data_IF_727966769299
#
_entry.id   IF_727966769299
#
_cell.length_a   1.000
_cell.length_b   1.000
_cell.length_c   1.000
_cell.angle_alpha   90.00
_cell.angle_beta   90.00
_cell.angle_gamma   90.00
#
_symmetry.space_group_name_H-M   'P 1'
#
loop_
_entity.id
_entity.type
_entity.pdbx_description
1 polymer ?
#
# COMPACT_ATOMS: atom_id res chain seq x y z
N UNK A 1 10.48 9.13 -8.03
CA UNK A 1 9.71 8.84 -9.63
C UNK A 1 10.94 8.94 -10.57
N UNK A 2 10.62 7.58 -11.91
CA UNK A 2 10.99 7.49 -12.71
C UNK A 2 10.46 6.79 -14.00
N UNK A 3 10.50 7.37 -14.78
CA UNK A 3 12.00 7.97 -15.67
C UNK A 3 11.44 9.38 -15.00
N UNK A 4 12.66 10.18 -14.86
CA UNK A 4 12.29 11.95 -14.51
C UNK A 4 12.77 12.71 -15.50
N UNK A 5 13.09 13.88 -15.23
CA UNK A 5 14.08 14.75 -16.10
C UNK A 5 15.29 15.59 -15.48
N UNK A 6 16.27 16.56 -16.08
CA UNK A 6 17.10 17.27 -15.81
C UNK A 6 16.28 18.54 -15.69
N UNK A 7 16.50 19.15 -14.45
CA UNK A 7 15.88 20.77 -14.60
C UNK A 7 16.30 21.51 -15.09
N UNK A 8 17.95 21.38 -15.24
CA UNK A 8 19.34 22.43 -15.97
C UNK A 8 18.78 22.15 -17.08
N UNK A 9 17.86 21.38 -18.21
CA UNK A 9 18.60 21.41 -19.12
C UNK A 9 16.75 21.56 -19.29
N UNK A 10 15.91 21.64 -18.38
CA UNK A 10 13.98 21.51 -19.12
C UNK A 10 13.69 22.47 -20.26
N UNK A 11 14.24 24.24 -20.19
CA UNK A 11 13.79 24.83 -21.38
C UNK A 11 14.53 24.18 -22.56
N UNK A 12 15.33 23.45 -22.79
CA UNK A 12 15.62 23.01 -24.06
C UNK A 12 15.46 21.66 -24.42
N UNK A 13 14.62 20.69 -23.62
CA UNK A 13 13.86 19.85 -23.84
C UNK A 13 12.46 19.63 -23.68
N UNK A 14 11.61 20.82 -23.29
CA UNK A 14 10.61 21.44 -23.15
C UNK A 14 9.46 20.40 -24.24
N UNK A 15 9.56 20.64 -25.54
CA UNK A 15 9.00 19.82 -26.52
C UNK A 15 9.13 18.57 -26.42
N UNK A 16 9.67 18.28 -26.34
CA UNK A 16 10.15 16.56 -25.94
C UNK A 16 9.65 15.88 -24.98
N UNK A 17 10.45 16.77 -23.63
CA UNK A 17 9.11 16.40 -22.48
C UNK A 17 7.64 15.92 -22.54
N UNK A 18 7.07 17.27 -23.29
CA UNK A 18 5.43 17.60 -23.11
C UNK A 18 4.87 16.71 -24.40
N UNK A 19 5.56 16.54 -24.97
CA UNK A 19 5.31 15.11 -26.42
C UNK A 19 5.77 13.62 -26.11
N UNK A 20 6.12 13.79 -25.15
CA UNK A 20 6.55 12.31 -24.46
C UNK A 20 5.31 11.75 -24.28
N UNK A 21 4.67 10.62 -24.86
CA UNK A 21 3.41 9.97 -24.33
C UNK A 21 3.99 8.61 -23.94
N UNK A 22 5.19 7.64 -24.22
CA UNK A 22 5.85 6.64 -23.50
C UNK A 22 6.02 6.73 -22.36
N UNK A 23 6.99 7.72 -21.93
CA UNK A 23 7.40 7.57 -20.59
C UNK A 23 7.06 8.73 -19.74
N UNK A 24 6.01 9.67 -20.17
CA UNK A 24 5.16 10.87 -19.55
C UNK A 24 6.55 11.36 -17.78
N UNK A 25 7.99 11.07 -18.48
CA UNK A 25 8.80 11.92 -17.46
C UNK A 25 8.48 12.84 -16.40
N UNK A 26 7.58 13.88 -17.19
CA UNK A 26 6.81 14.82 -16.17
C UNK A 26 5.89 14.96 -15.04
N UNK A 27 5.46 13.73 -15.07
CA UNK A 27 4.86 13.23 -14.17
C UNK A 27 5.56 12.87 -12.95
N UNK A 28 5.33 13.00 -11.43
CA UNK A 28 5.45 12.86 -10.56
C UNK A 28 4.66 11.68 -10.11
N UNK A 29 4.98 10.13 -10.57
CA UNK A 29 4.38 8.94 -9.94
C UNK A 29 4.19 9.15 -8.51
N UNK A 30 5.05 9.21 -7.80
CA UNK A 30 4.89 9.09 -6.28
C UNK A 30 3.79 9.96 -5.90
N UNK A 31 3.59 11.20 -6.71
CA UNK A 31 2.64 12.38 -5.63
C UNK A 31 0.90 12.10 -6.90
N UNK A 32 1.12 11.85 -7.78
CA UNK A 32 -0.01 12.15 -9.22
C UNK A 32 0.13 10.98 -10.10
N UNK A 33 0.43 9.93 -9.49
CA UNK A 33 0.16 8.16 -10.39
C UNK A 33 -0.90 7.93 -9.61
N UNK A 34 -1.71 6.80 -10.15
CA UNK A 34 -3.26 6.86 -9.77
C UNK A 34 -3.44 5.38 -10.04
N UNK A 35 -3.21 4.13 -9.69
CA UNK A 35 -2.69 2.82 -9.67
C UNK A 35 -3.89 2.20 -8.95
N UNK A 36 -4.01 1.42 -9.20
CA UNK A 36 -4.79 -0.15 -8.27
C UNK A 36 -3.98 -0.39 -7.16
N UNK A 37 -4.38 -0.69 -6.46
CA UNK A 37 -3.58 -0.81 -5.49
C UNK A 37 -3.09 -2.06 -4.87
N UNK A 38 -4.39 -3.14 -5.73
CA UNK A 38 -3.91 -4.76 -5.86
C UNK A 38 -3.92 -4.94 -3.88
N UNK A 39 -2.74 -6.30 -3.97
CA UNK A 39 -3.65 -6.68 -2.41
C UNK A 39 -2.60 -5.98 -1.31
N UNK A 40 -2.15 -4.62 -1.37
CA UNK A 40 -1.38 -3.82 -0.60
C UNK A 40 -2.77 -3.12 -0.27
N UNK A 41 -3.87 -3.00 -0.52
CA UNK A 41 -5.47 -2.91 0.05
C UNK A 41 -6.35 -4.04 1.15
N UNK A 42 -5.44 -5.22 1.18
CA UNK A 42 -5.50 -6.33 1.85
C UNK A 42 -5.50 -5.30 3.38
N UNK A 43 -4.99 -4.29 3.57
CA UNK A 43 -4.74 -3.62 4.91
C UNK A 43 -5.76 -3.24 5.05
N UNK A 44 -6.57 -2.78 4.62
CA UNK A 44 -7.84 -1.66 4.82
C UNK A 44 -8.93 -3.15 5.17
N UNK A 45 -8.76 -4.21 4.04
CA UNK A 45 -9.90 -5.00 4.76
C UNK A 45 -9.82 -5.51 5.62
N UNK A 46 -8.41 -5.85 6.38
CA UNK A 46 -7.99 -6.35 7.54
C UNK A 46 -8.40 -5.43 8.72
N UNK A 47 -7.98 -3.78 8.34
CA UNK A 47 -8.60 -3.14 9.78
C UNK A 47 -10.03 -2.65 10.03
N UNK A 48 -11.23 -2.81 8.97
CA UNK A 48 -11.98 -3.61 9.00
C UNK A 48 -12.44 -4.32 9.74
N UNK A 49 -12.09 -5.57 9.08
CA UNK A 49 -12.51 -7.09 9.75
C UNK A 49 -11.89 -6.87 11.12
N UNK A 50 -11.11 -6.21 11.38
CA UNK A 50 -10.82 -6.11 13.16
C UNK A 50 -11.47 -5.26 13.83
N UNK A 51 -12.02 -4.06 13.20
CA UNK A 51 -12.96 -3.34 13.69
C UNK A 51 -14.47 -3.85 13.94
N UNK A 52 -15.07 -4.61 12.71
CA UNK A 52 -15.88 -5.51 12.75
C UNK A 52 -15.94 -6.59 13.84
N UNK A 53 -14.71 -7.15 14.05
CA UNK A 53 -15.01 -8.61 15.05
C UNK A 53 -14.73 -8.47 16.15
N UNK A 54 -13.39 -7.60 16.74
CA UNK A 54 -12.18 -7.26 17.65
C UNK A 54 -11.37 -8.05 17.33
N UNK A 55 -11.16 -8.97 16.99
CA UNK A 55 -10.23 -9.78 16.69
C UNK A 55 -10.21 -11.20 15.75
N UNK A 56 -9.54 -11.08 15.29
CA UNK A 56 -8.64 -12.33 14.07
C UNK A 56 -8.96 -13.38 14.90
N UNK A 57 -9.01 -13.78 16.20
CA UNK A 57 -9.17 -15.74 16.40
C UNK A 57 -10.33 -15.92 15.70
N UNK A 58 -10.26 -16.94 15.62
CA UNK A 58 -11.92 -17.89 14.74
C UNK A 58 -11.97 -17.61 13.71
N UNK A 59 -11.19 -16.84 12.90
CA UNK A 59 -11.30 -16.51 11.15
C UNK A 59 -10.51 -18.24 10.67
N UNK A 60 -11.49 -18.69 9.96
CA UNK A 60 -11.35 -20.01 9.01
C UNK A 60 -11.70 -19.39 8.06
N UNK A 61 -10.80 -19.98 6.82
CA UNK A 61 -11.41 -20.12 5.49
C UNK A 61 -10.39 -21.35 4.47
N UNK A 62 -11.23 -22.16 3.91
CA UNK A 62 -11.04 -23.03 3.20
C UNK A 62 -10.63 -22.65 1.89
N UNK A 63 -9.51 -22.50 1.57
CA UNK A 63 -9.01 -22.00 -0.25
C UNK A 63 -8.82 -23.02 -1.20
N UNK A 64 -9.58 -23.01 -2.12
CA UNK A 64 -9.95 -24.08 -3.16
C UNK A 64 -9.13 -23.24 -4.37
N UNK A 65 -8.50 -21.96 -4.10
CA UNK A 65 -7.84 -21.51 -5.87
C UNK A 65 -8.87 -20.84 -6.01
N UNK A 66 -9.88 -21.04 -5.97
CA UNK A 66 -11.20 -19.55 -6.79
C UNK A 66 -12.17 -19.59 -5.44
N UNK A 67 -13.36 -18.57 -5.91
CA UNK A 67 -14.67 -18.04 -5.23
C UNK A 67 -15.18 -17.62 -6.33
N UNK A 68 -16.54 -18.09 -6.12
CA UNK A 68 -17.54 -17.59 -7.19
C UNK A 68 -18.79 -17.32 -6.33
N UNK A 69 -19.62 -15.94 -6.81
CA UNK A 69 -20.64 -15.54 -5.96
C UNK A 69 -20.64 -14.52 -7.51
N UNK A 70 -22.41 -15.19 -7.27
CA UNK A 70 -23.09 -14.09 -8.80
C UNK A 70 -22.47 -14.16 -10.05
N UNK A 71 -22.13 -15.33 -10.48
CA UNK A 71 -21.71 -15.86 -11.85
C UNK A 71 -20.18 -14.84 -11.71
N UNK A 72 -19.61 -14.43 -10.73
CA UNK A 72 -17.88 -13.38 -10.89
C UNK A 72 -17.38 -14.92 -10.06
N UNK A 73 -16.01 -14.24 -10.74
CA UNK A 73 -15.31 -15.59 -10.00
C UNK A 73 -13.89 -14.71 -9.69
N UNK A 74 -13.81 -14.94 -8.65
CA UNK A 74 -11.58 -14.11 -7.88
C UNK A 74 -11.38 -15.72 -7.78
N UNK A 75 -9.92 -15.52 -8.08
CA UNK A 75 -8.73 -16.80 -8.72
C UNK A 75 -7.64 -16.28 -7.55
N UNK A 76 -7.11 -17.13 -6.84
CA UNK A 76 -5.55 -16.65 -6.19
C UNK A 76 -4.78 -16.60 -7.27
N UNK A 77 -3.98 -16.18 -7.27
CA UNK A 77 -2.25 -15.82 -8.25
C UNK A 77 -2.55 -17.54 -9.04
N UNK A 78 -2.47 -17.47 -9.54
CA UNK A 78 -1.66 -18.88 -10.74
C UNK A 78 -2.93 -19.88 -10.32
N UNK A 79 -4.06 -19.56 -9.65
CA UNK A 79 -5.15 -20.85 -8.61
C UNK A 79 -4.51 -21.30 -8.08
N UNK A 80 -3.34 -21.05 -7.18
CA UNK A 80 -3.07 -21.43 -6.02
C UNK A 80 -3.68 -21.76 -5.01
N UNK A 81 -3.73 -23.20 -4.28
CA UNK A 81 -4.90 -23.65 -3.63
C UNK A 81 -4.14 -23.61 -2.26
N UNK A 82 -4.25 -22.48 -1.27
CA UNK A 82 -3.88 -22.37 -0.25
C UNK A 82 -3.94 -23.20 0.94
N UNK A 83 -5.50 -24.01 0.86
CA UNK A 83 -5.82 -25.14 1.83
C UNK A 83 -6.62 -24.23 2.79
N UNK A 84 -6.25 -24.68 4.08
CA UNK A 84 -6.58 -24.42 5.23
C UNK A 84 -6.52 -22.92 5.51
N UNK A 85 -6.61 -21.90 5.84
CA UNK A 85 -6.34 -20.51 6.28
C UNK A 85 -6.88 -20.19 7.80
N UNK A 86 -6.14 -19.84 8.51
CA UNK A 86 -6.43 -18.86 9.24
C UNK A 86 -6.62 -17.27 8.90
N UNK A 87 -6.85 -16.04 10.21
CA UNK A 87 -6.03 -14.99 9.06
C UNK A 87 -4.76 -14.32 9.04
N UNK A 88 -3.80 -14.95 9.74
CA UNK A 88 -2.84 -14.71 9.41
C UNK A 88 -1.97 -15.14 8.36
N UNK A 89 -2.27 -16.15 8.16
CA UNK A 89 -2.10 -17.14 6.91
C UNK A 89 -2.82 -16.37 5.69
N UNK A 90 -3.82 -16.14 5.77
CA UNK A 90 -4.86 -15.87 4.74
C UNK A 90 -3.72 -14.31 4.03
N UNK A 91 -3.54 -13.32 5.32
CA UNK A 91 -2.81 -12.25 4.95
C UNK A 91 -1.20 -12.62 4.57
N UNK A 92 -0.52 -13.29 4.79
CA UNK A 92 1.06 -13.70 4.68
C UNK A 92 0.72 -14.35 3.08
N UNK A 93 0.14 -15.05 2.69
CA UNK A 93 -0.27 -16.01 1.79
C UNK A 93 -0.77 -14.37 0.50
N UNK A 94 -1.20 -13.78 0.88
CA UNK A 94 -2.16 -13.05 0.46
C UNK A 94 -3.08 -13.54 -0.57
N UNK A 95 -4.38 -14.36 -0.09
CA UNK A 95 -5.49 -15.00 -0.37
C UNK A 95 -6.37 -14.25 -0.97
N UNK A 96 -6.75 -14.06 -1.95
CA UNK A 96 -7.74 -13.60 -2.54
C UNK A 96 -8.79 -14.02 -2.28
N UNK A 97 -8.78 -15.52 -2.69
CA UNK A 97 -10.43 -15.91 -1.84
C UNK A 97 -10.65 -15.85 -0.38
N UNK A 98 -9.90 -15.54 0.62
CA UNK A 98 -10.04 -15.62 1.85
C UNK A 98 -10.51 -13.54 1.40
N UNK A 99 -10.12 -13.18 1.27
CA UNK A 99 -10.31 -11.68 1.62
C UNK A 99 -11.36 -10.56 0.79
N UNK A 100 -11.67 -12.03 -0.62
CA UNK A 100 -13.23 -11.63 -1.04
C UNK A 100 -14.16 -12.25 -0.35
N UNK A 101 -13.75 -13.51 0.12
CA UNK A 101 -15.29 -13.96 1.13
C UNK A 101 -15.30 -12.70 2.34
N UNK A 102 -14.07 -12.65 2.80
CA UNK A 102 -14.02 -11.18 4.02
C UNK A 102 -14.43 -10.11 3.44
N UNK A 103 -14.33 -9.39 2.05
CA UNK A 103 -15.53 -8.26 2.10
C UNK A 103 -16.71 -8.16 1.34
N UNK A 104 -16.88 -9.59 1.57
CA UNK A 104 -18.52 -9.84 1.33
C UNK A 104 -19.15 -10.23 2.26
N UNK A 105 -18.36 -10.44 3.36
CA UNK A 105 -19.13 -10.36 5.02
C UNK A 105 -19.43 -8.95 5.72
N UNK A 106 -18.46 -8.34 5.89
CA UNK A 106 -18.03 -6.82 5.78
C UNK A 106 -19.14 -6.26 5.23
N UNK A 107 -19.68 -6.29 3.89
CA UNK A 107 -19.92 -4.93 3.23
C UNK A 107 -19.38 -4.00 2.23
N UNK A 108 -20.09 -3.16 1.42
CA UNK A 108 -19.66 -2.46 0.83
C UNK A 108 -19.25 -0.93 1.62
N UNK A 109 -20.27 -0.71 2.51
CA UNK A 109 -20.72 -0.03 3.46
C UNK A 109 -19.47 0.30 4.30
N UNK A 110 -18.97 -1.08 5.26
CA UNK A 110 -18.06 -0.84 6.50
C UNK A 110 -16.70 -0.67 5.61
N UNK A 111 -16.47 -1.47 4.34
CA UNK A 111 -15.57 -0.89 3.59
C UNK A 111 -15.08 0.55 3.17
N UNK A 112 -16.09 1.24 3.22
CA UNK A 112 -16.06 2.46 2.42
C UNK A 112 -15.52 3.20 3.57
N UNK A 113 -16.68 3.40 4.72
CA UNK A 113 -16.28 3.79 6.45
C UNK A 113 -14.45 3.73 6.45
N UNK A 114 -13.69 2.30 6.53
CA UNK A 114 -12.64 2.00 6.83
C UNK A 114 -11.87 2.69 5.74
N UNK A 115 -12.04 2.68 4.61
CA UNK A 115 -11.33 3.61 3.57
C UNK A 115 -11.19 4.70 3.29
N UNK A 116 -12.41 5.92 4.48
CA UNK A 116 -12.27 6.78 4.06
C UNK A 116 -11.56 7.41 5.55
N UNK A 117 -11.97 6.74 6.30
CA UNK A 117 -11.19 6.98 7.64
C UNK A 117 -9.17 7.06 7.37
N UNK A 118 -9.31 6.36 6.69
CA UNK A 118 -7.50 6.08 5.77
C UNK A 118 -7.27 7.22 4.65
N UNK A 119 -8.61 8.14 4.12
CA UNK A 119 -7.91 9.23 3.24
C UNK A 119 -7.74 8.93 1.87
N UNK A 120 -8.51 7.77 1.61
CA UNK A 120 -9.41 7.87 0.36
C UNK A 120 -10.27 8.82 0.56
N UNK A 121 -10.60 9.24 -0.81
CA UNK A 121 -12.10 10.47 -1.38
C UNK A 121 -11.54 11.54 -0.46
N UNK A 122 -10.33 11.82 0.61
CA UNK A 122 -10.12 13.01 0.70
C UNK A 122 -8.75 13.37 0.96
N UNK A 123 -8.63 14.76 1.39
CA UNK A 123 -7.47 15.42 1.06
C UNK A 123 -6.35 14.79 1.65
N UNK A 124 -4.83 14.50 1.25
CA UNK A 124 -3.92 14.47 2.13
C UNK A 124 -3.33 15.62 2.64
N UNK A 125 -2.82 15.77 3.85
CA UNK A 125 -1.47 17.03 4.12
C UNK A 125 -0.40 17.17 3.24
N UNK A 126 -0.96 17.07 1.85
CA UNK A 126 0.27 17.51 1.04
C UNK A 126 0.12 18.88 0.39
N UNK A 127 1.35 19.10 -0.63
CA UNK A 127 0.35 20.41 -1.38
C UNK A 127 0.99 19.75 -2.81
N UNK A 128 0.81 19.07 -3.65
CA UNK A 128 0.52 18.35 -5.03
C UNK A 128 0.50 17.08 -5.15
N UNK A 129 -0.76 16.46 -5.12
CA UNK A 129 -0.78 15.33 -5.50
C UNK A 129 -2.53 14.76 -5.83
N UNK A 130 -2.44 13.60 -6.60
CA UNK A 130 -3.81 13.10 -6.73
C UNK A 130 -4.38 12.44 -5.93
N UNK A 131 -5.80 12.73 -5.41
CA UNK A 131 -6.52 12.00 -4.36
C UNK A 131 -7.01 11.08 -5.20
N UNK A 132 -6.58 9.83 -4.06
CA UNK A 132 -6.79 8.29 -4.23
C UNK A 132 -8.46 8.42 -3.98
N UNK A 133 -8.58 7.55 -5.35
CA UNK A 133 -10.45 6.98 -5.45
C UNK A 133 -10.74 5.49 -4.67
N UNK A 134 -11.79 5.66 -4.39
CA UNK A 134 -12.67 4.72 -3.66
C UNK A 134 -13.91 4.43 -4.11
N UNK A 135 -14.25 3.50 -4.43
CA UNK A 135 -15.33 3.42 -5.37
C UNK A 135 -16.89 2.62 -4.95
N UNK A 136 -16.57 1.73 -4.19
CA UNK A 136 -17.54 1.15 -3.43
C UNK A 136 -19.01 2.08 -2.67
N UNK A 137 -20.36 1.76 -3.40
CA UNK A 137 -21.26 2.37 -3.06
C UNK A 137 -22.11 1.19 -1.45
N UNK A 138 -23.07 2.05 -1.02
CA UNK A 138 -23.52 1.00 -0.01
C UNK A 138 -24.43 -0.06 -0.81
N UNK A 139 -24.75 -0.18 -1.69
CA UNK A 139 -25.44 -1.72 -3.15
C UNK A 139 -24.65 -1.60 -4.40
N UNK A 140 -23.47 -1.32 -3.80
CA UNK A 140 -22.59 -2.20 -5.12
C UNK A 140 -22.94 -3.95 -4.75
N UNK A 141 -22.82 -3.87 -6.36
CA UNK A 141 -22.41 -5.88 -6.60
C UNK A 141 -21.20 -6.40 -5.91
N UNK A 142 -21.68 -7.49 -5.55
CA UNK A 142 -21.15 -8.47 -4.62
C UNK A 142 -19.24 -8.75 -5.57
N UNK A 143 -19.72 -8.89 -6.53
CA UNK A 143 -18.53 -8.86 -7.45
C UNK A 143 -17.41 -7.29 -7.89
N UNK A 144 -18.22 -6.51 -7.33
CA UNK A 144 -17.51 -5.15 -7.33
C UNK A 144 -16.53 -5.18 -5.63
N UNK A 145 -17.54 -5.66 -4.92
CA UNK A 145 -16.82 -6.08 -3.25
C UNK A 145 -15.69 -6.82 -3.32
N UNK A 146 -16.21 -8.03 -4.14
CA UNK A 146 -14.81 -8.81 -4.17
C UNK A 146 -13.52 -8.58 -5.01
N UNK A 147 -13.65 -7.52 -5.40
CA UNK A 147 -12.93 -6.91 -6.70
C UNK A 147 -11.96 -6.04 -5.59
N UNK A 148 -12.75 -5.46 -4.75
CA UNK A 148 -12.43 -4.01 -4.06
C UNK A 148 -10.91 -4.39 -3.15
N UNK A 149 -12.12 -5.56 -2.32
CA UNK A 149 -11.80 -6.10 -0.89
C UNK A 149 -10.12 -6.78 -1.18
N UNK A 150 -9.76 -6.83 -2.26
CA UNK A 150 -8.67 -7.70 -2.97
C UNK A 150 -7.67 -6.38 -3.64
N UNK A 151 -8.10 -5.16 -3.54
CA UNK A 151 -7.64 -3.87 -4.27
C UNK A 151 -7.52 -4.03 -5.78
N UNK A 152 -8.54 -4.82 -6.22
CA UNK A 152 -8.80 -4.32 -7.66
C UNK A 152 -10.04 -3.51 -8.27
N UNK A 153 -10.63 -3.45 -8.93
CA UNK A 153 -11.76 -2.86 -9.70
C UNK A 153 -11.30 -1.01 -10.12
N UNK A 154 -11.87 -0.40 -9.44
CA UNK A 154 -11.99 1.00 -9.77
C UNK A 154 -11.33 1.81 -8.77
N UNK A 155 -10.97 1.32 -7.29
CA UNK A 155 -10.08 1.77 -6.59
C UNK A 155 -8.61 2.46 -7.50
N UNK A 156 -8.64 3.55 -6.77
CA UNK A 156 -7.20 4.32 -7.37
C UNK A 156 -5.98 4.54 -5.90
N UNK A 157 -5.08 4.46 -5.97
CA UNK A 157 -4.21 5.47 -5.03
C UNK A 157 -2.88 5.57 -5.37
N UNK A 158 -2.29 6.54 -4.99
CA UNK A 158 -0.64 7.12 -5.27
C UNK A 158 0.20 6.49 -4.48
N UNK A 159 1.34 5.98 -4.76
CA UNK A 159 2.38 5.43 -3.58
C UNK A 159 2.40 6.01 -2.33
N UNK A 160 2.47 7.61 -2.83
CA UNK A 160 2.79 8.52 -1.43
C UNK A 160 1.60 8.41 -0.66
N UNK A 161 0.22 7.97 -0.95
CA UNK A 161 -0.64 8.20 -0.27
C UNK A 161 -0.33 6.26 0.49
N UNK A 162 -0.28 5.63 -0.27
CA UNK A 162 0.05 3.77 0.63
C UNK A 162 1.27 4.22 1.44
N UNK A 163 2.55 4.99 1.32
CA UNK A 163 3.51 5.38 2.17
C UNK A 163 2.93 6.08 3.32
N UNK A 164 2.53 6.59 3.06
CA UNK A 164 0.98 7.66 4.66
C UNK A 164 0.63 6.43 5.12
N UNK A 165 -0.15 5.88 4.59
CA UNK A 165 -0.86 4.81 5.77
C UNK A 165 -0.03 3.64 6.25
N UNK A 166 1.13 3.82 5.69
CA UNK A 166 2.09 2.75 6.20
C UNK A 166 3.06 3.34 7.65
N UNK A 167 3.06 4.69 7.48
CA UNK A 167 3.67 5.52 7.91
C UNK A 167 3.32 5.90 9.35
N UNK A 168 1.49 5.76 9.32
CA UNK A 168 0.86 5.94 10.78
C UNK A 168 0.49 4.49 11.00
N UNK A 169 0.65 3.44 10.13
CA UNK A 169 0.57 1.77 11.01
C UNK A 169 1.86 2.00 11.86
N UNK A 170 3.58 1.95 11.31
CA UNK A 170 4.26 2.21 11.61
C UNK A 170 4.71 2.84 12.96
N UNK A 171 3.71 4.10 13.46
CA UNK A 171 3.52 5.47 13.84
C UNK A 171 2.53 5.15 14.92
N UNK A 172 2.17 4.19 15.53
CA UNK A 172 0.98 4.07 16.72
C UNK A 172 -0.49 4.22 16.14
N UNK A 173 -0.42 4.37 14.77
CA UNK A 173 -1.56 4.53 13.98
C UNK A 173 -2.23 6.45 13.97
N UNK A 174 -0.85 7.02 14.25
CA UNK A 174 -0.88 8.48 14.06
C UNK A 174 -0.13 9.22 12.67
N UNK A 175 -0.74 9.59 11.68
CA UNK A 175 -0.08 10.12 10.77
C UNK A 175 0.32 11.68 11.12
N UNK A 176 1.74 12.15 10.72
CA UNK A 176 2.29 13.15 10.51
C UNK A 176 1.96 14.02 9.66
N UNK A 177 1.74 15.24 10.00
CA UNK A 177 2.45 16.16 8.32
C UNK A 177 3.58 16.21 7.91
N UNK A 178 3.89 15.25 6.59
CA UNK A 178 4.68 15.25 5.79
C UNK A 178 5.74 16.79 5.90
N UNK A 179 7.00 17.06 5.67
CA UNK A 179 7.54 17.89 5.45
C UNK A 179 9.19 17.43 4.87
N UNK A 180 9.50 18.32 3.76
CA UNK A 180 10.51 17.89 3.30
C UNK A 180 12.00 19.47 3.91
N UNK A 181 11.11 20.10 4.74
CA UNK A 181 12.50 21.20 4.96
C UNK A 181 12.39 20.71 6.55
N UNK A 182 13.46 20.40 7.34
CA UNK A 182 13.56 20.03 8.23
C UNK A 182 14.31 21.29 9.02
N UNK A 183 15.13 22.53 8.39
CA UNK A 183 15.47 23.52 9.27
C UNK A 183 15.65 24.61 8.11
N UNK A 184 16.45 25.69 8.51
CA UNK A 184 16.73 26.96 7.78
C UNK A 184 17.71 27.56 8.72
N UNK A 185 18.65 27.56 8.00
CA UNK A 185 20.43 28.24 8.65
C UNK A 185 20.40 29.48 7.58
N UNK A 186 20.87 30.20 8.34
CA UNK A 186 21.74 31.75 7.96
C UNK A 186 23.40 31.03 6.89
N UNK A 187 23.57 31.96 6.53
CA UNK A 187 25.51 32.07 6.25
C UNK A 187 26.66 31.50 7.30
N UNK A 188 26.15 31.70 8.13
CA UNK A 188 27.07 31.67 9.23
C UNK A 188 26.77 29.99 9.55
N UNK A 189 25.80 29.00 9.37
CA UNK A 189 25.40 27.97 9.98
C UNK A 189 24.53 27.83 11.15
N UNK A 190 24.00 29.14 11.33
CA UNK A 190 23.49 28.71 12.54
C UNK A 190 21.55 28.92 12.39
N UNK A 191 21.12 27.83 13.26
CA UNK A 191 19.76 27.53 12.97
C UNK A 191 18.56 28.79 13.14
N UNK A 192 18.03 29.24 11.91
CA UNK A 192 17.36 30.14 11.80
C UNK A 192 15.49 29.98 11.99
N UNK A 193 15.50 29.19 12.07
CA UNK A 193 14.19 28.27 11.72
C UNK A 193 14.29 26.76 11.87
N UNK A 194 13.56 25.97 12.78
CA UNK A 194 13.26 24.22 12.57
C UNK A 194 11.74 23.95 12.29
N UNK A 195 11.79 22.78 11.58
CA UNK A 195 10.47 23.21 11.38
C UNK A 195 9.68 21.84 12.63
N UNK A 196 8.93 22.32 12.75
CA UNK A 196 8.11 21.57 14.44
C UNK A 196 7.20 20.21 13.18
N UNK A 197 7.53 19.23 14.20
CA UNK A 197 6.64 18.12 13.77
C UNK A 197 5.53 17.78 14.38
N UNK A 198 4.51 17.71 13.49
CA UNK A 198 3.43 18.19 13.81
C UNK A 198 2.15 17.19 13.35
N UNK A 199 1.39 16.45 14.39
CA UNK A 199 0.15 15.67 14.22
C UNK A 199 -0.89 16.06 13.04
N UNK A 200 -0.69 15.14 12.22
CA UNK A 200 -1.99 16.08 11.04
C UNK A 200 -3.54 14.74 11.36
N UNK A 201 -3.40 13.57 11.74
CA UNK A 201 -4.78 12.75 12.13
C UNK A 201 -4.47 11.76 12.53
N UNK A 202 -4.98 11.15 13.78
CA UNK A 202 -4.79 9.91 14.10
C UNK A 202 -6.04 8.79 13.08
N UNK A 203 -5.22 7.94 12.25
CA UNK A 203 -5.84 7.46 11.21
C UNK A 203 -6.51 5.62 11.65
N UNK A 204 -5.97 5.55 13.07
CA UNK A 204 -6.39 3.94 13.54
C UNK A 204 -5.67 4.25 14.72
N UNK A 205 -6.54 3.64 16.03
CA UNK A 205 -5.91 3.41 17.31
C UNK A 205 -4.69 2.99 17.32
N UNK A 206 -3.87 2.97 18.32
CA UNK A 206 -2.68 2.22 18.93
C UNK A 206 -2.64 0.61 18.84
N UNK A 207 -3.97 0.03 19.67
CA UNK A 207 -3.69 -1.42 19.05
C UNK A 207 -3.95 -1.97 18.02
N UNK A 208 -4.95 -1.16 16.50
CA UNK A 208 -5.11 -1.21 15.02
C UNK A 208 -3.55 -1.70 14.60
N UNK A 209 -3.06 -0.32 14.56
CA UNK A 209 -1.58 -0.17 14.49
C UNK A 209 -0.90 -1.17 14.37
N UNK A 210 -0.95 -1.83 15.88
CA UNK A 210 0.13 -2.97 16.49
C UNK A 210 0.01 -3.98 16.04
N UNK A 211 -1.88 -4.79 15.81
CA UNK A 211 -2.11 -5.59 14.94
C UNK A 211 -1.55 -6.26 13.46
N UNK A 212 -1.88 -4.52 12.96
CA UNK A 212 -1.72 -4.53 11.38
C UNK A 212 -0.03 -4.55 11.46
N UNK A 213 0.61 -4.11 12.14
CA UNK A 213 1.83 -4.50 12.14
C UNK A 213 2.51 -6.14 12.47
N UNK A 214 1.78 -6.41 13.42
CA UNK A 214 1.72 -8.01 13.15
C UNK A 214 1.60 -8.91 12.23
N UNK A 215 0.45 -8.40 11.43
CA UNK A 215 0.00 -8.95 9.84
C UNK A 215 1.26 -8.87 8.81
N UNK A 216 2.17 -7.36 8.94
CA UNK A 216 2.44 -7.01 7.91
C UNK A 216 4.10 -7.76 8.39
N UNK A 217 4.47 -7.83 9.77
CA UNK A 217 5.63 -8.75 9.81
C UNK A 217 5.15 -10.39 9.59
N UNK A 218 4.61 -10.63 9.39
CA UNK A 218 4.54 -12.08 8.97
C UNK A 218 4.73 -12.41 7.88
N UNK A 219 4.02 -11.63 7.20
CA UNK A 219 4.13 -11.54 5.03
C UNK A 219 5.77 -11.50 5.03
N UNK A 220 6.56 -11.09 6.02
CA UNK A 220 8.26 -10.52 5.70
C UNK A 220 9.05 -12.16 6.15
N UNK A 221 7.96 -12.95 7.73
CA UNK A 221 8.41 -13.62 7.90
C UNK A 221 8.00 -15.12 7.64
N UNK A 222 7.01 -15.27 7.07
CA UNK A 222 6.75 -16.67 6.59
C UNK A 222 5.30 -16.20 5.30
N UNK A 223 5.77 -15.65 4.04
CA UNK A 223 4.48 -14.85 3.45
C UNK A 223 5.53 -14.36 2.19
N UNK A 224 4.71 -13.25 1.40
CA UNK A 224 5.31 -12.92 -0.12
C UNK A 224 6.50 -12.00 -0.17
N UNK A 225 6.74 -11.72 1.18
CA UNK A 225 7.88 -10.50 1.20
C UNK A 225 9.28 -11.43 1.88
N UNK A 226 9.40 -12.89 2.01
CA UNK A 226 10.16 -13.63 2.77
C UNK A 226 11.90 -13.51 2.30
N UNK A 227 12.12 -12.68 0.74
CA UNK A 227 13.44 -11.95 0.77
C UNK A 227 13.58 -11.25 1.44
N UNK A 228 13.03 -10.21 2.45
CA UNK A 228 13.62 -9.30 3.41
C UNK A 228 13.38 -9.79 4.76
N UNK A 229 13.26 -11.04 4.74
CA UNK A 229 13.74 -11.78 6.12
C UNK A 229 15.25 -12.36 6.00
N UNK A 230 15.98 -12.24 7.76
CA UNK A 230 17.07 -12.04 8.11
C UNK A 230 18.31 -10.89 7.93
N UNK A 231 17.87 -9.89 7.06
CA UNK A 231 18.20 -8.94 7.35
C UNK A 231 19.16 -8.71 8.80
N UNK A 232 20.28 -7.16 8.57
CA UNK A 232 21.05 -6.97 9.52
C UNK A 232 19.46 -5.97 10.44
N UNK A 233 18.17 -5.65 9.85
CA UNK A 233 17.22 -4.66 10.55
C UNK A 233 15.86 -5.70 10.36
N UNK A 234 14.81 -5.41 11.01
CA UNK A 234 13.48 -6.16 10.52
C UNK A 234 12.72 -5.60 10.19
N UNK A 235 12.19 -6.12 9.57
CA UNK A 235 11.06 -5.32 8.60
C UNK A 235 8.86 -6.41 8.38
N UNK A 236 8.30 -5.12 8.23
CA UNK A 236 7.23 -5.20 8.14
C UNK A 236 6.28 -4.60 6.85
N UNK A 237 5.65 -5.91 6.18
CA UNK A 237 5.43 -4.87 4.72
C UNK A 237 4.12 -5.89 4.30
N UNK A 238 3.78 -5.69 3.05
CA UNK A 238 2.59 -5.93 1.88
C UNK A 238 3.22 -6.26 0.53
N UNK A 239 3.06 -6.91 -0.32
CA UNK A 239 3.07 -7.23 -1.06
C UNK A 239 1.97 -7.05 -2.09
N UNK A 240 1.79 -6.52 -3.25
CA UNK A 240 0.71 -6.40 -4.09
C UNK A 240 1.51 -6.70 -5.87
N UNK A 241 0.20 -7.51 -6.21
CA UNK A 241 0.41 -7.12 -8.12
C UNK A 241 -1.12 -6.67 -8.15
N UNK A 242 -1.48 -5.64 -8.88
CA UNK A 242 -2.12 -5.01 -9.22
C UNK A 242 -2.28 -5.16 -11.35
N UNK A 243 -3.03 -6.13 -11.29
CA UNK A 243 -3.29 -6.20 -13.08
C UNK A 243 -4.65 -4.64 -13.31
N UNK A 244 -3.92 -4.46 -14.33
CA UNK A 244 -4.46 -3.12 -15.14
C UNK A 244 -4.82 -2.99 -16.56
N UNK A 245 -4.61 -4.11 -17.25
CA UNK A 245 -5.39 -4.57 -18.71
C UNK A 245 -5.99 -6.11 -18.69
N UNK A 246 -6.23 -6.55 -19.50
CA UNK A 246 -7.19 -7.69 -20.08
C UNK A 246 -6.24 -8.81 -20.10
N UNK A 247 -4.74 -8.13 -20.37
CA UNK A 247 -4.03 -9.59 -20.65
C UNK A 247 -2.96 -10.16 -19.48
N UNK A 248 -3.62 -9.58 -18.54
CA UNK A 248 -3.27 -9.58 -16.72
C UNK A 248 -1.31 -9.18 -17.11
N UNK A 249 -1.23 -7.93 -17.37
CA UNK A 249 -0.04 -7.15 -17.21
C UNK A 249 -0.23 -6.61 -15.45
N UNK A 250 0.42 -6.21 -15.21
CA UNK A 250 0.01 -6.15 -13.28
C UNK A 250 1.31 -5.33 -13.19
N UNK A 251 1.40 -4.37 -11.86
CA UNK A 251 2.40 -3.30 -11.61
C UNK A 251 2.35 -3.79 -10.45
N UNK A 252 3.83 -4.00 -10.13
CA UNK A 252 4.21 -4.95 -9.08
C UNK A 252 4.45 -3.97 -7.79
N UNK A 253 4.05 -3.97 -6.15
CA UNK A 253 3.94 -3.38 -5.18
C UNK A 253 4.47 -3.39 -4.03
N UNK A 254 5.15 -3.08 -3.49
CA UNK A 254 5.61 -3.51 -1.58
C UNK A 254 4.99 -1.84 -1.21
N UNK A 255 4.40 -2.08 0.13
CA UNK A 255 4.59 -1.04 1.48
C UNK A 255 5.28 -1.40 2.90
N UNK A 256 5.50 -0.78 3.30
CA UNK A 256 6.33 -1.75 4.34
C UNK A 256 7.05 -0.38 4.90
N UNK A 257 7.93 -0.59 6.23
CA UNK A 257 8.61 -0.04 6.84
C UNK A 257 9.71 -1.21 7.82
N UNK A 258 10.43 -0.41 8.32
CA UNK A 258 11.93 -1.51 9.17
C UNK A 258 11.87 -0.74 10.43
N UNK A 259 12.52 -1.89 11.31
CA UNK A 259 12.77 -1.23 12.48
C UNK A 259 11.47 -1.57 13.15
N UNK A 260 10.26 -2.81 13.21
CA UNK A 260 9.02 -3.05 13.44
C UNK A 260 9.07 -2.75 14.73
N UNK A 261 10.00 -2.95 16.01
CA UNK A 261 10.02 -2.57 17.43
C UNK A 261 10.20 -1.27 17.56
N UNK A 262 10.75 -0.51 16.65
CA UNK A 262 11.44 0.79 16.82
C UNK A 262 11.60 1.69 15.71
N UNK A 263 9.89 1.95 14.74
CA UNK A 263 9.58 2.39 13.46
C UNK A 263 11.13 3.33 12.78
N UNK A 264 11.89 3.35 12.07
CA UNK A 264 13.01 4.59 11.25
C UNK A 264 12.14 4.83 10.56
N UNK A 265 11.90 4.39 9.30
CA UNK A 265 11.82 4.35 7.77
C UNK A 265 10.69 3.46 7.32
N UNK A 266 9.27 4.03 6.46
CA UNK A 266 8.18 3.65 6.24
C UNK A 266 8.44 3.98 4.65
N UNK A 267 8.15 2.74 3.84
CA UNK A 267 8.23 2.96 1.84
C UNK A 267 7.06 2.53 1.68
N UNK A 268 6.86 2.88 0.23
CA UNK A 268 6.12 2.12 -1.16
C UNK A 268 6.90 2.15 -2.20
N UNK A 269 6.67 1.30 -2.44
CA UNK A 269 7.22 1.27 -4.21
C UNK A 269 6.38 0.32 -4.90
N UNK A 270 6.35 1.17 -5.99
CA UNK A 270 5.62 0.63 -7.19
C UNK A 270 6.70 0.30 -8.52
N UNK A 271 6.29 -0.47 -9.59
CA UNK A 271 7.22 -0.71 -10.74
C UNK A 271 5.80 -1.31 -11.61
N UNK A 272 5.77 -0.12 -12.44
CA UNK A 272 5.13 -0.28 -13.26
C UNK A 272 5.37 -1.81 -14.56
N UNK A 273 4.13 -2.25 -14.92
CA UNK A 273 4.50 -3.72 -15.65
C UNK A 273 5.93 -4.28 -14.85
N UNK A 274 6.07 -4.45 -13.41
CA UNK A 274 6.53 -5.21 -13.11
C UNK A 274 6.34 -6.62 -12.58
N UNK A 275 5.48 -7.03 -13.00
CA UNK A 275 4.42 -8.34 -12.32
C UNK A 275 4.55 -8.59 -11.14
N UNK A 276 4.81 -9.36 -10.54
CA UNK A 276 4.36 -9.91 -8.98
C UNK A 276 5.48 -8.96 -8.22
N UNK A 277 4.41 -8.17 -6.44
CA UNK A 277 5.24 -7.39 -5.53
C UNK A 277 6.47 -8.31 -5.42
N UNK A 278 6.47 -9.73 -5.34
CA UNK A 278 7.69 -10.53 -4.46
C UNK A 278 9.22 -10.22 -5.89
N UNK A 279 8.75 -9.98 -6.88
CA UNK A 279 9.90 -10.22 -8.44
C UNK A 279 10.46 -8.94 -8.06
N UNK A 280 9.76 -8.01 -8.58
CA UNK A 280 10.38 -6.17 -8.53
C UNK A 280 9.85 -5.22 -7.28
N UNK A 281 9.69 -5.30 -6.61
CA UNK A 281 8.89 -4.25 -5.79
C UNK A 281 9.80 -4.47 -4.36
N UNK A 282 9.75 -5.80 -4.25
CA UNK A 282 10.70 -6.47 -2.78
C UNK A 282 12.61 -6.14 -2.95
N UNK A 283 12.53 -6.42 -4.43
CA UNK A 283 13.96 -6.29 -4.14
C UNK A 283 14.11 -4.90 -4.28
N UNK A 284 13.75 -4.04 -4.86
CA UNK A 284 14.02 -2.58 -4.69
C UNK A 284 13.67 -2.38 -3.12
N UNK A 285 12.68 -2.53 -2.63
CA UNK A 285 12.05 -2.35 -1.44
C UNK A 285 13.48 -2.99 -0.11
N UNK A 286 14.32 -3.75 -0.36
CA UNK A 286 14.95 -4.19 0.35
C UNK A 286 16.70 -3.27 -0.03
N UNK A 287 17.17 -2.86 -0.90
CA UNK A 287 18.34 -1.94 -1.57
C UNK A 287 18.00 -0.89 -1.09
N UNK A 288 16.31 0.13 -0.98
CA UNK A 288 16.38 1.23 0.33
C UNK A 288 16.81 1.24 1.53
N UNK A 289 15.81 -0.18 2.06
CA UNK A 289 16.59 -0.34 3.27
C UNK A 289 18.10 -0.50 3.52
N UNK A 290 18.54 -1.17 3.05
CA UNK A 290 20.26 -1.45 2.92
C UNK A 290 20.80 -0.38 2.71
N UNK A 291 20.42 0.73 1.94
CA UNK A 291 21.24 2.08 1.64
C UNK A 291 20.59 3.16 3.12
N UNK A 292 19.67 2.70 3.64
CA UNK A 292 19.06 3.68 4.89
C UNK A 292 20.33 2.95 5.97
N UNK A 293 20.57 1.97 5.88
CA UNK A 293 21.08 1.05 7.25
C UNK A 293 22.63 1.18 7.09
N UNK A 294 23.24 1.43 5.42
CA UNK A 294 24.50 0.78 5.84
C UNK A 294 25.04 1.82 5.08
N UNK A 295 24.84 2.19 4.31
CA UNK A 295 25.92 3.59 3.71
C UNK A 295 25.50 5.04 4.30
#
# INVERSE_FOLDING_TARGET
SRPDFDPNTLSQNWDILVNDENDSSLLNRATNGAYPPGSTFKIVTALDYFRSKGTFEGYSYLCQGSITVDDHTIQCYNGEVHGQEDFYSAFAHSCNCAFADMGLNLGAGSLRSTAEDLLFNKALPLNSYKTSRFTLEKNSANALVMQTSIGQGNTLVSPMHMALITSAIANDGVLMKPTMIDKIVNNSGDTVKETEKTEYKRLMTSNEAGILGKLMKNVVENGTASALNGRGYTVAGKTGSAEFDENGSSHSWFIGYSNVDNPDIAIAVIVENGGTGSEAAVPIAGDVFDAYYFD
#
